data_IF_789431868130
#
_entry.id   IF_789431868130
#
_cell.length_a   1.000
_cell.length_b   1.000
_cell.length_c   1.000
_cell.angle_alpha   90.00
_cell.angle_beta   90.00
_cell.angle_gamma   90.00
#
_symmetry.space_group_name_H-M   'P 1'
#
loop_
_entity.id
_entity.type
_entity.pdbx_description
1 polymer ?
#
# COMPACT_ATOMS: atom_id res chain seq x y z
N UNK A 1 -19.68 13.09 18.26
CA UNK A 1 -19.61 14.23 17.16
C UNK A 1 -20.17 14.55 16.24
N UNK A 2 -21.66 15.03 16.16
CA UNK A 2 -22.39 15.49 14.85
C UNK A 2 -21.86 15.99 14.33
N UNK A 3 -20.81 15.54 12.60
CA UNK A 3 -20.14 16.36 11.73
C UNK A 3 -21.30 17.34 11.20
N UNK A 4 -21.64 18.39 11.42
CA UNK A 4 -22.50 19.05 10.93
C UNK A 4 -21.91 20.79 9.95
N UNK A 5 -22.11 20.47 8.76
CA UNK A 5 -21.38 21.40 7.62
C UNK A 5 -21.91 22.97 8.07
N UNK A 6 -23.23 22.93 8.91
CA UNK A 6 -23.51 24.80 9.12
C UNK A 6 -22.23 25.04 10.52
N UNK A 7 -22.29 23.92 10.96
CA UNK A 7 -21.00 24.62 12.38
C UNK A 7 -20.11 24.65 11.84
N UNK A 8 -19.56 24.18 10.83
CA UNK A 8 -18.23 24.45 10.18
C UNK A 8 -18.13 25.72 9.81
N UNK A 9 -19.31 25.92 8.38
CA UNK A 9 -19.02 27.25 8.35
C UNK A 9 -19.06 28.24 8.75
N UNK A 10 -20.09 28.38 10.10
CA UNK A 10 -20.06 29.25 11.67
C UNK A 10 -18.68 29.75 12.17
N UNK A 11 -17.95 28.62 12.54
CA UNK A 11 -17.09 28.73 13.11
C UNK A 11 -15.86 29.10 11.95
N UNK A 12 -16.12 29.47 10.78
CA UNK A 12 -15.25 29.53 9.98
C UNK A 12 -15.44 31.29 9.71
N UNK A 13 -16.36 31.89 10.00
CA UNK A 13 -17.10 33.22 10.25
C UNK A 13 -16.00 33.76 11.66
N UNK A 14 -16.00 32.83 12.46
CA UNK A 14 -15.49 33.47 14.18
C UNK A 14 -14.75 33.70 14.23
N UNK A 15 -13.50 32.28 13.57
CA UNK A 15 -11.79 32.60 14.07
C UNK A 15 -11.12 33.14 12.73
N UNK A 16 -10.37 34.79 12.45
CA UNK A 16 -9.79 35.10 11.99
C UNK A 16 -8.49 35.11 11.76
N UNK A 17 -8.09 34.08 12.39
CA UNK A 17 -6.49 33.57 11.75
C UNK A 17 -6.32 31.76 12.44
N UNK A 18 -5.80 31.46 11.51
CA UNK A 18 -5.47 29.84 11.34
C UNK A 18 -3.95 29.65 11.32
N UNK A 19 -3.50 28.84 12.07
CA UNK A 19 -1.83 28.36 11.84
C UNK A 19 -1.45 27.52 10.53
N UNK A 20 -2.57 27.10 9.87
CA UNK A 20 -2.13 26.21 9.01
C UNK A 20 -3.67 26.04 8.03
N UNK A 21 -3.71 26.38 6.69
CA UNK A 21 -4.14 26.17 5.68
C UNK A 21 -4.31 25.16 5.05
N UNK A 22 -4.72 24.04 4.59
CA UNK A 22 -4.76 22.89 3.98
C UNK A 22 -5.82 22.67 2.66
N UNK A 23 -4.94 23.10 1.30
CA UNK A 23 -6.00 23.27 0.13
C UNK A 23 -6.07 21.90 -0.26
N UNK A 24 -7.20 20.99 -0.61
CA UNK A 24 -7.30 19.91 -0.99
C UNK A 24 -7.69 18.94 0.21
N UNK A 25 -8.85 17.77 -0.19
CA UNK A 25 -8.94 17.11 0.84
C UNK A 25 -8.85 15.75 0.02
N UNK A 26 -7.37 15.07 -0.32
CA UNK A 26 -7.42 14.18 -0.94
C UNK A 26 -6.97 13.52 0.52
N UNK A 27 -6.12 12.32 -0.10
CA UNK A 27 -5.21 11.02 1.22
C UNK A 27 -3.59 12.05 1.90
N UNK A 28 -3.67 12.96 1.30
CA UNK A 28 -2.00 13.73 1.63
C UNK A 28 -2.89 15.09 2.45
N UNK A 29 -4.02 15.82 2.09
CA UNK A 29 -4.31 17.09 2.86
C UNK A 29 -4.79 16.70 3.97
N UNK A 30 -5.93 15.26 3.99
CA UNK A 30 -6.11 14.69 5.17
C UNK A 30 -5.38 13.94 6.52
N UNK A 31 -4.14 13.28 5.68
CA UNK A 31 -3.06 13.11 6.37
C UNK A 31 -2.89 14.44 7.32
N UNK A 32 -2.21 15.32 6.48
CA UNK A 32 -1.61 16.47 6.89
C UNK A 32 -2.78 17.22 7.85
N UNK A 33 -4.16 17.28 7.71
CA UNK A 33 -4.76 18.05 8.83
C UNK A 33 -4.65 17.06 10.02
N UNK A 34 -4.89 15.72 9.98
CA UNK A 34 -5.15 14.83 11.35
C UNK A 34 -3.68 15.13 12.20
N UNK A 35 -2.20 15.39 11.30
CA UNK A 35 -1.17 15.82 12.23
C UNK A 35 -0.99 16.92 12.94
N UNK A 36 -1.08 17.96 12.04
CA UNK A 36 -1.69 19.64 12.82
C UNK A 36 -2.32 19.34 13.71
N UNK A 37 -3.69 18.75 13.65
CA UNK A 37 -4.31 18.89 14.82
C UNK A 37 -3.89 18.36 15.79
N UNK A 38 -3.14 17.01 15.70
CA UNK A 38 -2.68 16.31 16.79
C UNK A 38 -1.12 16.73 17.29
N UNK A 39 -0.94 18.39 16.40
CA UNK A 39 0.75 18.77 17.08
C UNK A 39 -0.43 19.90 17.97
N UNK A 40 -1.48 20.27 17.89
CA UNK A 40 -2.43 21.44 18.78
C UNK A 40 -2.45 22.32 18.04
N UNK A 41 -2.17 22.57 16.35
CA UNK A 41 -2.20 23.51 15.21
C UNK A 41 -3.89 24.13 14.84
N UNK A 42 -4.39 25.56 15.20
CA UNK A 42 -5.27 25.47 14.79
C UNK A 42 -5.60 25.25 13.31
N UNK A 43 -6.27 24.55 12.78
CA UNK A 43 -5.57 23.99 11.22
C UNK A 43 -7.06 24.12 10.41
N UNK A 44 -7.32 24.13 9.21
CA UNK A 44 -8.37 24.08 8.17
C UNK A 44 -7.84 23.61 6.86
N UNK A 45 -8.86 22.85 6.29
CA UNK A 45 -8.37 22.06 5.18
C UNK A 45 -9.87 22.51 4.56
N UNK A 46 -9.69 22.68 3.17
CA UNK A 46 -11.03 23.20 2.38
C UNK A 46 -10.83 21.91 0.92
N UNK A 47 -11.77 22.15 0.86
CA UNK A 47 -12.01 20.75 -0.63
C UNK A 47 -12.73 21.46 -1.59
N UNK A 48 -13.07 22.10 -2.75
CA UNK A 48 -14.04 22.72 -3.60
C UNK A 48 -14.92 21.44 -4.00
N UNK A 49 -14.96 20.19 -3.90
CA UNK A 49 -15.60 19.14 -4.46
C UNK A 49 -16.18 18.19 -3.21
N UNK A 50 -15.93 16.71 -3.70
CA UNK A 50 -16.01 16.15 -1.85
C UNK A 50 -14.64 15.19 -1.23
N UNK A 51 -14.58 14.65 -0.65
CA UNK A 51 -13.03 14.33 -0.01
C UNK A 51 -12.97 13.17 -0.91
N UNK A 52 -11.45 12.76 -1.00
CA UNK A 52 -10.90 11.89 -1.74
C UNK A 52 -11.39 11.66 -3.47
N UNK A 53 -11.91 12.95 -3.93
CA UNK A 53 -13.09 12.66 -5.29
C UNK A 53 -11.78 12.98 -5.95
N UNK A 54 -10.60 13.43 -6.24
CA UNK A 54 -9.36 13.45 -6.85
C UNK A 54 -8.54 11.89 -6.90
N UNK A 55 -7.51 12.20 -7.35
CA UNK A 55 -6.02 11.02 -7.60
C UNK A 55 -6.67 9.95 -6.17
N UNK A 56 -7.00 10.27 -5.04
CA UNK A 56 -6.99 9.32 -4.10
C UNK A 56 -8.39 8.42 -4.40
N UNK A 57 -9.31 8.65 -4.86
CA UNK A 57 -10.52 7.83 -5.36
C UNK A 57 -10.16 6.80 -6.39
N UNK A 58 -9.15 7.65 -7.19
CA UNK A 58 -8.87 6.81 -8.74
C UNK A 58 -7.49 5.85 -8.14
N UNK A 59 -7.02 5.60 -7.34
CA UNK A 59 -5.73 4.80 -6.70
C UNK A 59 -6.55 3.20 -7.14
N UNK A 60 -5.78 2.09 -7.44
CA UNK A 60 -6.07 0.85 -6.52
C UNK A 60 -6.51 0.27 -5.26
N UNK A 61 -6.63 1.34 -4.81
CA UNK A 61 -7.03 1.34 -3.28
C UNK A 61 -6.21 0.22 -2.17
N UNK A 62 -5.18 -0.29 -2.92
CA UNK A 62 -4.42 -1.35 -1.81
C UNK A 62 -3.32 -0.59 -0.95
N UNK A 63 -3.20 -0.64 0.10
CA UNK A 63 -2.59 -0.60 1.20
C UNK A 63 -1.09 -1.29 1.08
N UNK A 64 -0.17 -1.30 -0.10
CA UNK A 64 0.58 -2.25 -0.09
C UNK A 64 2.08 -1.57 0.80
N UNK A 65 2.91 -2.51 1.19
CA UNK A 65 4.88 -2.23 1.31
C UNK A 65 5.21 -2.41 0.35
N UNK A 66 5.05 -2.01 -0.52
CA UNK A 66 5.61 -1.40 -1.58
C UNK A 66 6.85 -2.90 -1.89
N UNK A 67 6.89 -3.94 -2.24
CA UNK A 67 7.67 -4.87 -2.63
C UNK A 67 8.11 -4.91 -3.90
N UNK A 68 8.07 -3.85 -4.31
CA UNK A 68 8.55 -3.59 -5.64
C UNK A 68 10.16 -2.57 -5.79
N UNK A 69 9.99 -2.36 -4.54
CA UNK A 69 11.38 -1.66 -4.31
C UNK A 69 12.38 -2.46 -3.49
N UNK A 70 12.12 -3.56 -3.14
CA UNK A 70 13.39 -4.65 -2.46
C UNK A 70 13.85 -4.88 -3.90
N UNK A 71 13.96 -4.85 -5.11
CA UNK A 71 15.21 -5.48 -5.92
C UNK A 71 15.91 -4.34 -5.96
N UNK A 72 15.39 -2.55 -6.13
CA UNK A 72 16.10 -1.41 -6.27
C UNK A 72 16.91 -1.32 -4.54
N UNK A 73 17.27 -2.52 -3.57
CA UNK A 73 17.73 -2.35 -2.29
C UNK A 73 17.07 -1.16 -1.30
N UNK A 74 15.84 -0.30 -1.73
CA UNK A 74 15.49 0.40 -0.68
C UNK A 74 14.73 -0.34 0.30
N UNK A 75 15.41 -0.95 1.16
CA UNK A 75 14.82 -1.42 2.91
C UNK A 75 14.41 -0.41 3.36
N UNK A 76 14.92 0.53 3.29
CA UNK A 76 14.68 1.42 4.52
C UNK A 76 12.75 1.97 4.19
N UNK A 77 12.77 2.55 2.82
CA UNK A 77 11.14 2.79 2.03
C UNK A 77 9.99 1.89 2.29
N UNK A 78 10.90 0.13 1.74
CA UNK A 78 9.57 -0.97 2.34
C UNK A 78 9.45 -1.00 3.88
N UNK A 79 10.34 -0.67 4.94
CA UNK A 79 10.37 -0.86 6.22
C UNK A 79 9.26 -0.08 7.02
N UNK A 80 9.16 1.40 6.32
CA UNK A 80 8.58 2.77 6.52
C UNK A 80 7.00 2.11 5.75
N UNK A 81 7.24 1.88 4.80
CA UNK A 81 5.46 1.74 3.81
C UNK A 81 5.05 0.30 4.91
N UNK A 82 4.79 -0.19 5.25
CA UNK A 82 4.96 -1.46 5.99
C UNK A 82 4.60 -0.97 7.57
N UNK A 83 5.24 -0.11 8.07
CA UNK A 83 4.74 0.53 9.25
C UNK A 83 3.72 1.42 9.33
N UNK A 84 3.66 1.93 7.84
CA UNK A 84 2.28 2.87 7.94
C UNK A 84 1.21 1.90 7.13
N UNK A 85 1.41 0.95 6.97
CA UNK A 85 -0.01 -0.24 6.34
C UNK A 85 0.03 -0.46 7.43
N UNK A 86 0.52 -0.98 8.77
CA UNK A 86 0.17 -1.32 10.26
C UNK A 86 -0.81 -0.14 10.27
N UNK A 87 -0.28 1.06 10.58
CA UNK A 87 -0.97 2.01 11.11
C UNK A 87 -2.42 2.33 10.75
N UNK A 88 -2.17 2.39 9.27
CA UNK A 88 -3.29 2.54 8.84
C UNK A 88 -4.47 1.47 8.78
N UNK A 89 -3.74 0.17 8.71
CA UNK A 89 -4.64 -0.81 9.07
C UNK A 89 -5.47 -1.15 10.31
N UNK A 90 -4.66 -0.59 11.17
CA UNK A 90 -5.61 -0.80 12.75
C UNK A 90 -6.19 0.71 13.09
N UNK A 91 -6.30 1.77 12.21
CA UNK A 91 -6.82 2.94 12.41
C UNK A 91 -8.34 2.83 11.32
N UNK A 92 -8.26 1.75 10.14
CA UNK A 92 -9.30 1.96 9.55
C UNK A 92 -9.82 0.46 9.91
N UNK A 93 -9.55 -0.14 10.69
CA UNK A 93 -10.37 -1.68 11.18
C UNK A 93 -11.23 -2.66 10.98
N UNK A 94 -12.53 -2.60 10.30
CA UNK A 94 -13.06 -3.51 9.46
C UNK A 94 -13.29 -2.87 8.01
N UNK A 95 -12.60 -1.52 7.99
CA UNK A 95 -12.73 -1.25 6.38
C UNK A 95 -11.81 -1.46 5.45
N UNK A 96 -10.58 -2.03 6.26
CA UNK A 96 -9.48 -2.77 5.59
C UNK A 96 -9.54 -4.42 5.62
N UNK A 97 -9.62 -4.96 4.84
CA UNK A 97 -9.83 -6.17 4.05
C UNK A 97 -8.33 -6.76 3.92
N UNK A 98 -7.78 -7.83 4.23
CA UNK A 98 -6.41 -8.31 3.96
C UNK A 98 -6.89 -9.10 2.47
N UNK A 99 -5.80 -8.66 1.19
CA UNK A 99 -6.47 -9.45 0.17
C UNK A 99 -5.01 -10.25 -0.43
N UNK A 100 -5.42 -11.33 -0.24
CA UNK A 100 -4.28 -12.22 -1.02
C UNK A 100 -4.16 -12.28 -2.34
N UNK A 101 -2.58 -12.09 -2.53
CA UNK A 101 -2.27 -11.68 -3.80
C UNK A 101 -1.45 -12.80 -4.47
N UNK A 102 -1.45 -13.10 -5.64
CA UNK A 102 -0.84 -14.39 -6.49
C UNK A 102 0.03 -13.54 -7.41
N UNK A 103 1.58 -13.93 -7.60
CA UNK A 103 2.51 -13.82 -7.94
C UNK A 103 2.83 -14.92 -8.90
N UNK A 104 2.75 -15.07 -10.12
CA UNK A 104 3.41 -16.21 -11.34
C UNK A 104 4.70 -15.69 -11.64
N UNK A 105 5.88 -17.04 -11.87
CA UNK A 105 6.96 -16.85 -12.38
C UNK A 105 6.82 -17.75 -13.50
N UNK A 106 7.18 -17.40 -14.57
CA UNK A 106 7.30 -17.63 -15.95
C UNK A 106 8.85 -17.88 -16.01
N UNK A 107 9.22 -18.87 -17.26
CA UNK A 107 10.47 -18.79 -17.88
C UNK A 107 10.78 -17.44 -18.53
N UNK A 108 11.62 -16.60 -18.24
CA UNK A 108 12.02 -15.81 -19.41
C UNK A 108 11.13 -14.69 -18.65
N UNK A 109 10.33 -14.53 -17.31
CA UNK A 109 9.83 -13.43 -17.24
C UNK A 109 11.10 -12.88 -16.34
N UNK A 110 12.14 -11.67 -17.02
CA UNK A 110 13.17 -10.93 -16.82
C UNK A 110 12.59 -9.88 -15.79
N UNK A 111 12.64 -9.78 -14.54
CA UNK A 111 12.65 -9.10 -13.77
C UNK A 111 13.03 -7.64 -14.21
N UNK A 112 12.55 -6.88 -15.25
CA UNK A 112 13.12 -5.57 -15.79
C UNK A 112 13.87 -4.64 -14.54
N UNK A 113 13.53 -4.56 -13.34
CA UNK A 113 13.71 -4.08 -11.81
C UNK A 113 14.76 -4.52 -11.74
N UNK A 114 15.47 -5.80 -11.87
CA UNK A 114 16.36 -6.13 -10.99
C UNK A 114 17.94 -5.67 -11.59
N UNK A 115 18.76 -5.81 -10.80
CA UNK A 115 20.11 -5.90 -11.69
C UNK A 115 20.43 -7.34 -12.25
N UNK A 116 21.17 -6.93 -13.16
CA UNK A 116 21.36 -8.09 -14.48
C UNK A 116 21.29 -9.59 -14.27
N UNK A 117 22.50 -9.78 -12.88
CA UNK A 117 23.34 -10.87 -12.07
C UNK A 117 22.11 -11.66 -11.80
N UNK A 118 20.46 -10.97 -11.06
CA UNK A 118 19.45 -11.85 -10.95
C UNK A 118 18.33 -12.08 -12.11
N UNK A 119 18.99 -11.27 -13.27
CA UNK A 119 17.75 -11.72 -14.42
C UNK A 119 17.59 -12.74 -15.05
N UNK A 120 19.00 -13.92 -14.47
CA UNK A 120 19.07 -15.47 -15.35
C UNK A 120 17.89 -16.32 -14.46
N UNK A 121 17.33 -16.78 -15.62
CA UNK A 121 16.10 -17.49 -14.90
C UNK A 121 16.35 -18.55 -13.99
N UNK A 122 17.56 -19.14 -13.58
CA UNK A 122 17.84 -19.72 -12.46
C UNK A 122 17.59 -19.36 -11.30
N UNK A 123 18.48 -17.84 -11.37
CA UNK A 123 18.55 -17.17 -10.39
C UNK A 123 17.38 -16.22 -9.75
N UNK A 124 16.26 -16.18 -10.59
CA UNK A 124 15.46 -15.28 -10.67
C UNK A 124 13.88 -15.56 -9.69
N UNK A 125 13.87 -17.02 -9.57
CA UNK A 125 13.02 -17.51 -8.69
C UNK A 125 13.57 -17.48 -7.43
N UNK A 126 15.01 -17.33 -7.09
CA UNK A 126 15.61 -18.08 -5.78
C UNK A 126 15.60 -16.19 -4.82
N UNK A 127 15.70 -15.49 -6.34
CA UNK A 127 15.79 -14.00 -5.79
C UNK A 127 14.57 -13.60 -5.03
N UNK A 128 13.67 -14.01 -5.89
CA UNK A 128 12.42 -13.26 -5.82
C UNK A 128 11.76 -14.08 -4.32
N UNK A 129 11.98 -15.40 -4.08
CA UNK A 129 11.71 -15.59 -2.77
C UNK A 129 12.69 -14.86 -1.87
N UNK A 130 13.82 -14.83 -2.17
CA UNK A 130 14.29 -13.95 -1.05
C UNK A 130 13.79 -12.72 -0.62
N UNK A 131 13.69 -12.22 -1.80
CA UNK A 131 12.58 -10.73 -1.73
C UNK A 131 11.49 -10.73 -0.75
N UNK A 132 10.48 -11.97 -0.80
CA UNK A 132 9.70 -12.31 0.05
C UNK A 132 10.09 -12.35 1.48
N UNK A 133 10.94 -13.44 1.74
CA UNK A 133 11.55 -13.31 2.98
C UNK A 133 11.46 -12.42 4.05
N UNK A 134 12.38 -11.25 3.12
CA UNK A 134 13.43 -10.12 3.61
C UNK A 134 11.91 -9.28 4.15
N UNK A 135 10.33 -9.09 2.91
CA UNK A 135 9.31 -8.33 3.55
C UNK A 135 8.76 -9.23 4.55
N UNK A 136 8.74 -10.19 4.68
CA UNK A 136 8.04 -10.99 6.10
C UNK A 136 8.82 -10.30 6.98
N UNK A 137 10.28 -10.32 6.84
CA UNK A 137 10.73 -10.04 8.26
C UNK A 137 11.05 -8.81 8.48
N UNK A 138 10.91 -7.45 7.59
CA UNK A 138 10.55 -6.13 7.33
C UNK A 138 9.29 -5.39 8.07
N UNK A 139 8.72 -6.57 7.36
CA UNK A 139 6.89 -6.56 8.15
C UNK A 139 6.86 -6.84 9.75
N UNK A 140 6.28 -6.33 10.25
CA UNK A 140 5.48 -7.18 11.45
C UNK A 140 4.95 -8.06 11.91
N UNK A 141 5.54 -9.46 11.62
CA UNK A 141 5.01 -10.68 11.40
C UNK A 141 3.70 -10.92 12.21
N UNK A 142 2.53 -10.93 12.03
CA UNK A 142 1.36 -11.05 12.41
C UNK A 142 1.25 -12.53 12.32
N UNK A 143 1.69 -13.67 13.05
CA UNK A 143 1.26 -15.06 13.08
C UNK A 143 0.28 -15.58 11.99
N UNK A 144 0.43 -16.10 11.09
CA UNK A 144 -0.12 -16.68 10.17
C UNK A 144 -0.15 -16.18 8.46
N UNK A 145 0.71 -15.54 8.08
CA UNK A 145 0.25 -14.74 6.99
C UNK A 145 1.99 -14.93 5.95
N UNK A 146 2.41 -16.01 6.35
CA UNK A 146 3.45 -16.62 5.52
C UNK A 146 3.08 -16.53 3.54
N UNK A 147 3.91 -16.23 3.01
CA UNK A 147 3.60 -16.45 1.54
C UNK A 147 4.01 -17.55 1.06
N UNK A 148 2.97 -18.52 0.77
CA UNK A 148 3.03 -19.93 0.36
C UNK A 148 3.32 -19.92 -1.38
N UNK A 149 4.16 -21.22 -1.32
CA UNK A 149 4.47 -21.54 -2.66
C UNK A 149 3.27 -22.39 -3.51
N UNK A 150 2.82 -22.36 -4.57
CA UNK A 150 2.13 -23.19 -4.90
C UNK A 150 2.43 -23.94 -6.39
N UNK A 151 1.99 -25.06 -6.43
CA UNK A 151 1.75 -25.76 -8.20
C UNK A 151 1.57 -24.78 -9.28
N UNK A 152 1.63 -25.26 -10.61
CA UNK A 152 1.04 -24.80 -11.57
C UNK A 152 0.06 -25.49 -11.97
N UNK A 153 -0.55 -26.80 -11.27
CA UNK A 153 -1.98 -27.14 -11.18
C UNK A 153 -2.88 -26.38 -10.39
N UNK A 154 -1.98 -26.20 -8.74
CA UNK A 154 -2.75 -25.78 -8.29
C UNK A 154 -3.12 -24.18 -8.63
N UNK A 155 -2.09 -23.43 -9.27
CA UNK A 155 -2.00 -22.22 -9.80
C UNK A 155 -3.53 -21.82 -10.71
N UNK A 156 -3.29 -23.17 -11.39
CA UNK A 156 -4.17 -22.95 -12.72
C UNK A 156 -5.95 -23.40 -12.00
N UNK A 157 -6.39 -23.86 -11.10
CA UNK A 157 -6.78 -24.53 -10.31
C UNK A 157 -7.55 -22.75 -9.61
N UNK A 158 -6.98 -22.31 -9.32
CA UNK A 158 -7.39 -20.51 -8.78
C UNK A 158 -7.84 -19.56 -9.42
N UNK A 159 -7.22 -19.76 -11.04
CA UNK A 159 -6.58 -18.92 -11.92
C UNK A 159 -7.13 -19.17 -13.15
N UNK A 160 -7.95 -19.88 -13.75
CA UNK A 160 -7.87 -20.53 -14.86
C UNK A 160 -7.36 -20.16 -16.21
N UNK A 161 -7.49 -18.95 -16.00
CA UNK A 161 -7.34 -17.96 -17.37
C UNK A 161 -5.93 -17.35 -17.23
N UNK A 162 -5.19 -17.77 -16.32
CA UNK A 162 -3.50 -17.62 -16.71
C UNK A 162 -3.16 -18.95 -17.08
N UNK A 163 -2.10 -18.07 -18.06
CA UNK A 163 -1.34 -18.66 -19.26
C UNK A 163 -0.17 -19.76 -18.66
N UNK A 164 -0.94 -21.25 -19.27
CA UNK A 164 0.09 -22.40 -18.18
C UNK A 164 1.56 -22.75 -19.01
N UNK A 165 1.73 -21.89 -20.11
CA UNK A 165 2.60 -22.45 -20.98
C UNK A 165 3.92 -21.26 -20.55
N UNK A 166 4.90 -22.36 -20.07
CA UNK A 166 6.17 -20.97 -19.47
C UNK A 166 6.07 -21.27 -17.60
N UNK A 167 5.16 -21.33 -17.40
CA UNK A 167 4.67 -21.26 -15.75
C UNK A 167 5.35 -21.91 -14.70
N UNK A 168 6.23 -21.28 -13.89
CA UNK A 168 7.66 -22.23 -13.28
C UNK A 168 6.66 -22.94 -11.77
N UNK A 169 5.93 -22.21 -11.58
CA UNK A 169 5.34 -21.90 -10.08
C UNK A 169 4.60 -20.57 -9.58
N UNK A 170 3.95 -20.07 -8.59
CA UNK A 170 3.41 -19.11 -8.08
C UNK A 170 3.88 -19.47 -6.55
N UNK A 171 3.52 -18.06 -6.13
CA UNK A 171 3.41 -16.88 -4.69
C UNK A 171 2.03 -16.69 -4.40
N UNK A 172 1.51 -17.00 -3.57
CA UNK A 172 0.59 -16.66 -2.77
C UNK A 172 0.47 -16.09 -1.33
#
# INVERSE_FOLDING_TARGET
MTFSRKEQLTNLEKESIYDLLIIGGGVVGSASLAMASSDGLNSILLEKNDFASGASSRSTKLLHGGIRYLPQLQFGLVRESLQEQKILGNLLGKLYKPLQLLAPIYKNDGFADMPKIFQNNFFAPKAFKLGLVLYDLLGTRKKGRKHKNISVDETAKLFPLLKRKNLKKSFI
#
